data_IF_476511366022
#
_entry.id   IF_476511366022
#
_cell.length_a   1.000
_cell.length_b   1.000
_cell.length_c   1.000
_cell.angle_alpha   90.00
_cell.angle_beta   90.00
_cell.angle_gamma   90.00
#
_symmetry.space_group_name_H-M   'P 1'
#
loop_
_entity.id
_entity.type
_entity.pdbx_description
1 polymer ?
#
# COMPACT_ATOMS: atom_id res chain seq x y z
N UNK A 1 5.65 16.85 9.07
CA UNK A 1 5.63 15.45 8.50
C UNK A 1 5.26 15.45 7.33
N UNK A 2 6.13 14.16 6.52
CA UNK A 2 5.66 13.58 5.48
C UNK A 2 5.16 12.03 5.72
N UNK A 3 4.29 12.10 4.66
CA UNK A 3 3.55 10.89 4.84
C UNK A 3 3.34 10.28 3.01
N UNK A 4 3.43 9.16 2.67
CA UNK A 4 3.06 8.97 1.39
C UNK A 4 2.16 8.90 0.73
N UNK A 5 1.43 9.29 -0.24
CA UNK A 5 0.13 9.06 -0.79
C UNK A 5 0.05 8.62 -1.82
N UNK A 6 -0.88 7.39 -2.50
CA UNK A 6 -0.53 7.55 -4.17
C UNK A 6 -0.66 8.77 -4.78
N UNK A 7 0.44 8.66 -6.29
CA UNK A 7 0.12 9.69 -7.12
C UNK A 7 -1.87 9.95 -7.43
N UNK A 8 -2.00 8.52 -7.82
CA UNK A 8 -3.04 8.50 -8.08
C UNK A 8 -4.53 9.10 -7.26
N UNK A 9 -4.58 9.22 -6.01
CA UNK A 9 -4.79 9.84 -5.00
C UNK A 9 -4.65 11.40 -4.46
N UNK A 10 -3.97 11.66 -5.13
CA UNK A 10 -3.45 13.54 -4.81
C UNK A 10 -4.77 14.50 -5.65
N UNK A 11 -4.96 13.47 -7.01
CA UNK A 11 -6.20 15.04 -7.74
C UNK A 11 -7.38 14.72 -6.91
N UNK A 12 -7.98 13.63 -5.98
CA UNK A 12 -9.12 13.47 -5.53
C UNK A 12 -8.74 14.32 -4.00
N UNK A 13 -7.74 14.17 -3.13
CA UNK A 13 -7.48 14.60 -2.37
C UNK A 13 -7.35 15.96 -2.00
N UNK A 14 -6.65 16.35 -3.37
CA UNK A 14 -6.71 18.43 -3.71
C UNK A 14 -7.74 18.50 -4.20
N UNK A 15 -8.85 18.17 -5.05
CA UNK A 15 -9.95 18.54 -5.53
C UNK A 15 -10.23 19.38 -6.28
N UNK A 16 -11.24 19.46 -7.18
CA UNK A 16 -11.31 20.75 -7.87
C UNK A 16 -10.64 21.88 -7.83
N UNK A 17 -10.00 22.64 -8.63
CA UNK A 17 -9.24 24.01 -7.50
C UNK A 17 -8.52 24.29 -6.39
N UNK A 18 -8.43 23.04 -6.26
CA UNK A 18 -7.16 22.64 -4.44
C UNK A 18 -8.81 22.79 -3.72
N UNK A 19 -9.96 22.73 -3.56
CA UNK A 19 -10.89 23.07 -2.91
C UNK A 19 -10.94 22.21 -1.60
N UNK A 20 -10.84 21.26 -1.62
CA UNK A 20 -10.74 20.21 -0.54
C UNK A 20 -9.35 20.22 0.09
N UNK A 21 -7.76 20.13 -0.27
CA UNK A 21 -7.31 20.39 0.14
C UNK A 21 -7.46 21.58 0.52
N UNK A 22 -7.44 22.82 0.48
CA UNK A 22 -7.81 23.90 1.36
C UNK A 22 -8.77 24.34 2.65
N UNK A 23 -9.75 23.44 2.36
CA UNK A 23 -10.79 22.84 3.45
C UNK A 23 -10.35 22.33 4.54
N UNK A 24 -9.52 21.20 4.06
CA UNK A 24 -8.71 20.24 4.97
C UNK A 24 -7.75 21.01 5.84
N UNK A 25 -6.67 21.84 4.91
CA UNK A 25 -5.96 23.05 5.58
C UNK A 25 -6.45 23.84 6.85
N UNK A 26 -8.01 24.46 6.63
CA UNK A 26 -8.06 25.55 7.61
C UNK A 26 -8.82 24.76 8.63
N UNK A 27 -9.51 23.15 8.63
CA UNK A 27 -10.18 22.65 9.49
C UNK A 27 -8.87 22.55 10.38
N UNK A 28 -7.93 21.80 9.62
CA UNK A 28 -6.80 21.15 10.79
C UNK A 28 -5.88 22.13 10.96
N UNK A 29 -6.15 23.28 10.55
CA UNK A 29 -4.80 24.57 10.60
C UNK A 29 -3.57 23.83 10.59
N UNK A 30 -3.46 23.36 9.68
CA UNK A 30 -2.17 22.86 8.68
C UNK A 30 -1.97 23.91 8.01
N UNK A 31 -0.57 23.45 7.33
CA UNK A 31 -0.01 23.65 5.68
C UNK A 31 0.09 22.07 5.15
N UNK A 32 -0.56 21.83 4.09
CA UNK A 32 -0.03 20.76 3.03
C UNK A 32 0.02 20.61 1.88
N UNK A 33 1.48 20.17 1.43
CA UNK A 33 1.72 20.59 0.08
C UNK A 33 2.31 19.16 -0.57
N UNK A 34 1.80 19.00 -1.64
CA UNK A 34 1.44 17.92 -2.44
C UNK A 34 2.72 18.11 -3.33
N UNK A 35 3.26 17.07 -3.65
CA UNK A 35 4.04 16.94 -4.32
C UNK A 35 4.56 17.55 -5.85
N UNK A 36 4.66 18.09 -6.50
CA UNK A 36 4.64 19.25 -8.10
C UNK A 36 4.75 17.90 -9.31
N UNK A 37 4.04 17.27 -9.68
CA UNK A 37 3.81 16.29 -10.62
C UNK A 37 5.01 16.36 -11.99
N UNK A 38 4.86 18.32 -12.12
CA UNK A 38 5.23 19.10 -13.73
C UNK A 38 6.63 19.22 -13.46
N UNK A 39 7.15 19.24 -11.66
CA UNK A 39 8.52 19.87 -11.57
C UNK A 39 9.85 18.96 -11.23
N UNK A 40 9.34 17.38 -11.38
CA UNK A 40 10.74 16.96 -11.13
C UNK A 40 10.36 16.08 -12.38
N UNK A 41 11.39 15.30 -13.01
CA UNK A 41 12.07 14.13 -13.99
C UNK A 41 10.59 13.68 -14.28
N UNK A 42 10.33 13.28 -15.77
CA UNK A 42 8.96 12.89 -16.19
C UNK A 42 8.95 11.17 -16.23
N UNK A 43 9.79 11.00 -15.38
CA UNK A 43 10.29 9.11 -15.07
C UNK A 43 9.90 8.83 -13.43
N UNK A 44 10.02 9.94 -12.50
CA UNK A 44 10.28 9.75 -11.06
C UNK A 44 8.51 11.03 -10.82
N UNK A 45 7.67 10.29 -10.78
CA UNK A 45 7.15 11.30 -9.64
C UNK A 45 6.80 10.87 -7.82
N UNK A 46 6.96 12.07 -6.79
CA UNK A 46 7.16 11.39 -5.83
C UNK A 46 5.96 11.61 -4.98
N UNK A 47 5.69 10.10 -4.42
CA UNK A 47 4.23 10.20 -3.41
C UNK A 47 4.27 10.79 -1.98
N UNK A 48 5.45 11.61 -1.93
CA UNK A 48 5.63 12.17 -0.36
C UNK A 48 4.50 13.61 -0.14
N UNK A 49 3.70 13.56 0.54
CA UNK A 49 2.92 14.74 0.90
C UNK A 49 3.29 15.36 2.25
N UNK A 50 3.49 16.30 2.64
CA UNK A 50 4.20 17.26 3.80
C UNK A 50 3.22 17.96 4.40
N UNK A 51 3.30 17.88 5.68
CA UNK A 51 2.20 18.68 6.73
C UNK A 51 3.09 19.11 7.66
N UNK A 52 2.83 20.31 7.69
CA UNK A 52 3.36 21.49 8.75
C UNK A 52 2.45 22.25 9.22
N UNK A 53 2.56 22.23 11.08
CA UNK A 53 1.58 22.62 11.53
C UNK A 53 1.89 21.97 13.18
N UNK A 54 0.81 21.98 14.14
CA UNK A 54 1.24 21.91 15.69
C UNK A 54 1.05 20.26 15.47
N UNK A 55 1.71 19.50 16.53
CA UNK A 55 1.97 18.49 16.52
C UNK A 55 0.53 17.49 16.61
N UNK A 56 -0.58 17.61 17.67
CA UNK A 56 -1.72 17.34 17.60
C UNK A 56 -2.62 17.71 16.15
N UNK A 57 -2.82 19.05 15.65
CA UNK A 57 -3.34 19.64 14.25
C UNK A 57 -2.71 18.55 13.06
N UNK A 58 -1.59 18.46 12.91
CA UNK A 58 -0.75 17.76 11.96
C UNK A 58 -1.11 15.76 12.33
N UNK A 59 -1.37 15.37 13.25
CA UNK A 59 -2.14 14.89 13.45
C UNK A 59 -3.21 14.06 13.36
N UNK A 60 -4.18 14.98 13.29
CA UNK A 60 -6.12 15.21 12.46
C UNK A 60 -5.77 15.45 11.22
N UNK A 61 -5.12 16.17 10.35
CA UNK A 61 -4.47 16.12 9.26
C UNK A 61 -4.09 14.68 8.43
N UNK A 62 -3.18 14.25 9.19
CA UNK A 62 -2.43 12.90 9.03
C UNK A 62 -3.64 12.08 8.82
N UNK A 63 -4.19 11.64 9.75
CA UNK A 63 -5.41 11.08 9.77
C UNK A 63 -6.09 11.64 8.47
N UNK A 64 -6.96 12.52 8.60
CA UNK A 64 -7.84 13.03 7.38
C UNK A 64 -6.98 12.93 6.47
N UNK A 65 -6.11 12.53 5.82
CA UNK A 65 -5.51 12.50 4.40
C UNK A 65 -5.59 10.99 4.60
N UNK A 66 -4.80 10.16 5.42
CA UNK A 66 -5.25 8.26 5.09
C UNK A 66 -6.84 7.85 5.17
N UNK A 67 -7.93 8.58 5.93
CA UNK A 67 -9.23 8.44 5.96
C UNK A 67 -9.61 8.74 4.24
N UNK A 68 -9.50 9.80 3.71
CA UNK A 68 -9.54 10.06 2.21
C UNK A 68 -9.05 9.22 1.00
N UNK A 69 -7.62 8.48 1.35
CA UNK A 69 -7.60 7.88 0.91
C UNK A 69 -8.95 6.83 -0.21
N UNK A 70 -8.96 6.85 -1.37
CA UNK A 70 -10.30 6.30 -2.24
C UNK A 70 -9.86 5.33 -2.77
N UNK A 71 -10.40 3.63 -2.86
CA UNK A 71 -11.57 3.49 -2.35
C UNK A 71 -11.39 1.76 -1.40
N UNK A 72 -11.91 1.18 -0.79
CA UNK A 72 -12.30 0.23 -0.32
C UNK A 72 -12.94 -0.81 -1.24
N UNK A 73 -12.67 -1.72 -1.76
CA UNK A 73 -13.38 -2.89 -2.36
C UNK A 73 -13.27 -3.91 -1.57
N UNK A 74 -14.49 -4.82 -0.83
CA UNK A 74 -14.78 -5.86 -0.37
C UNK A 74 -14.84 -7.05 -2.19
N UNK A 75 -14.25 -7.97 -1.87
CA UNK A 75 -14.35 -9.02 -2.93
C UNK A 75 -14.41 -10.23 -2.46
N UNK A 76 -15.37 -11.08 -2.86
CA UNK A 76 -16.26 -11.72 -3.03
C UNK A 76 -16.43 -12.96 -3.81
N UNK A 77 -16.37 -14.32 -4.51
CA UNK A 77 -16.37 -15.27 -5.24
C UNK A 77 -17.68 -16.09 -5.35
N UNK A 78 -18.77 -15.80 -6.48
CA UNK A 78 -19.42 -16.52 -6.69
C UNK A 78 -18.77 -18.46 -7.40
N UNK A 79 -18.61 -18.90 -7.39
CA UNK A 79 -17.82 -19.74 -7.67
C UNK A 79 -19.00 -20.60 -8.88
N UNK A 80 -20.32 -20.98 -7.94
CA UNK A 80 -21.51 -21.59 -9.41
C UNK A 80 -22.88 -20.34 -9.80
N UNK A 81 -22.05 -19.72 -10.18
CA UNK A 81 -23.31 -18.49 -10.63
C UNK A 81 -24.33 -19.20 -11.33
N UNK A 82 -25.83 -18.69 -10.71
CA UNK A 82 -27.34 -19.22 -10.98
C UNK A 82 -27.45 -18.21 -12.04
N UNK A 83 -26.89 -17.58 -12.19
CA UNK A 83 -27.34 -16.24 -13.65
C UNK A 83 -26.44 -15.77 -14.44
N UNK A 84 -26.80 -15.07 -15.50
CA UNK A 84 -25.31 -14.22 -16.41
C UNK A 84 -25.28 -13.06 -15.14
N UNK A 85 -23.73 -13.16 -15.49
CA UNK A 85 -23.47 -11.41 -15.12
C UNK A 85 -24.63 -9.92 -15.33
N UNK A 86 -24.82 -10.34 -16.66
CA UNK A 86 -25.76 -9.26 -17.00
C UNK A 86 -27.43 -9.35 -16.17
N UNK A 87 -27.82 -10.16 -15.69
CA UNK A 87 -28.93 -10.25 -14.88
C UNK A 87 -28.45 -9.51 -13.49
N UNK A 88 -27.72 -10.00 -12.88
CA UNK A 88 -27.04 -9.49 -11.94
C UNK A 88 -26.97 -8.08 -12.33
N UNK A 89 -26.57 -7.84 -12.92
CA UNK A 89 -25.98 -6.45 -12.79
C UNK A 89 -27.70 -5.35 -13.34
N UNK A 90 -28.44 -6.06 -14.38
CA UNK A 90 -29.69 -5.16 -14.37
C UNK A 90 -30.08 -5.68 -13.33
N UNK A 91 -30.06 -6.38 -12.10
CA UNK A 91 -31.45 -6.79 -10.80
C UNK A 91 -31.72 -5.14 -10.13
N UNK A 92 -33.15 -4.83 -10.58
CA UNK A 92 -33.39 -3.35 -9.37
C UNK A 92 -32.96 -3.66 -8.09
N UNK A 93 -32.62 -4.87 -7.75
CA UNK A 93 -32.38 -4.97 -5.92
C UNK A 93 -30.48 -4.31 -6.04
N UNK A 94 -30.05 -4.48 -7.15
CA UNK A 94 -29.00 -4.42 -6.86
C UNK A 94 -28.32 -2.40 -7.04
N UNK A 95 -29.81 -1.78 -7.87
CA UNK A 95 -29.89 -0.28 -8.09
C UNK A 95 -29.83 0.26 -6.49
N UNK A 96 -31.08 -0.53 -5.89
CA UNK A 96 -31.35 0.29 -4.36
C UNK A 96 -30.12 0.00 -3.48
N UNK A 97 -29.52 -1.20 -3.46
CA UNK A 97 -28.31 -1.50 -2.82
C UNK A 97 -27.36 0.10 -2.86
N UNK A 98 -26.76 0.24 -4.23
CA UNK A 98 -26.12 0.98 -4.66
C UNK A 98 -26.49 2.50 -4.17
N UNK A 99 -28.22 2.86 -4.04
CA UNK A 99 -28.61 3.80 -3.74
C UNK A 99 -28.21 4.07 -2.50
N UNK A 100 -29.38 3.34 -1.59
CA UNK A 100 -29.32 3.10 -0.34
C UNK A 100 -28.03 3.16 0.40
N UNK A 101 -27.00 2.92 0.20
CA UNK A 101 -25.70 2.28 1.01
C UNK A 101 -24.49 3.60 0.19
N UNK A 102 -24.91 4.54 -0.79
CA UNK A 102 -23.93 5.26 -1.70
C UNK A 102 -22.39 4.04 -2.15
N UNK A 103 -22.63 2.78 -2.66
CA UNK A 103 -21.67 1.85 -2.82
C UNK A 103 -22.08 1.96 -4.49
N UNK A 104 -20.71 1.56 -5.09
CA UNK A 104 -20.38 1.05 -6.71
C UNK A 104 -20.61 -0.87 -6.41
N UNK A 105 -21.18 -1.15 -6.77
CA UNK A 105 -21.32 -2.90 -6.81
C UNK A 105 -20.59 -3.24 -8.21
N UNK A 106 -19.69 -3.87 -8.45
CA UNK A 106 -19.48 -4.81 -9.93
C UNK A 106 -19.06 -6.21 -9.89
N UNK A 107 -19.74 -6.60 -10.74
CA UNK A 107 -19.65 -8.14 -11.00
C UNK A 107 -18.82 -8.19 -12.22
N UNK A 108 -17.40 -9.09 -12.23
CA UNK A 108 -17.05 -9.20 -13.22
C UNK A 108 -16.70 -11.04 -13.32
N UNK A 109 -16.28 -11.56 -14.44
CA UNK A 109 -15.63 -12.92 -14.11
C UNK A 109 -14.42 -12.89 -13.76
N UNK A 110 -13.88 -14.26 -12.99
CA UNK A 110 -12.67 -14.23 -12.23
C UNK A 110 -11.69 -13.97 -13.33
N UNK A 111 -11.84 -14.71 -14.50
CA UNK A 111 -10.68 -14.55 -15.83
C UNK A 111 -10.09 -12.81 -16.27
N UNK A 112 -11.41 -12.20 -15.84
CA UNK A 112 -10.90 -11.12 -16.14
C UNK A 112 -10.39 -10.13 -15.32
N UNK A 113 -10.43 -10.73 -14.15
CA UNK A 113 -9.99 -9.74 -12.92
C UNK A 113 -8.18 -9.85 -12.96
N UNK A 114 -7.37 -8.80 -12.41
CA UNK A 114 -6.04 -9.08 -12.52
C UNK A 114 -5.87 -9.73 -11.82
N UNK A 115 -4.77 -10.58 -12.50
CA UNK A 115 -4.05 -12.20 -11.76
C UNK A 115 -3.16 -11.44 -10.46
N UNK A 116 -2.29 -10.30 -10.32
CA UNK A 116 -2.20 -9.76 -9.28
C UNK A 116 -2.59 -9.74 -8.35
N UNK A 117 -4.09 -9.63 -7.93
CA UNK A 117 -5.52 -9.12 -7.41
C UNK A 117 -5.84 -10.87 -6.87
N UNK A 118 -5.76 -12.15 -7.94
CA UNK A 118 -6.47 -13.13 -7.46
C UNK A 118 -5.11 -14.15 -7.08
N UNK A 119 -4.17 -14.19 -7.06
CA UNK A 119 -3.04 -14.72 -7.24
C UNK A 119 -3.08 -15.38 -5.50
N UNK A 120 -3.78 -14.77 -4.46
CA UNK A 120 -3.60 -14.97 -3.09
C UNK A 120 -4.75 -16.21 -2.82
N UNK A 121 -5.97 -16.62 -3.64
CA UNK A 121 -6.48 -17.44 -3.98
C UNK A 121 -6.32 -18.93 -4.29
N UNK A 122 -5.18 -19.11 -5.01
CA UNK A 122 -4.86 -20.13 -5.84
C UNK A 122 -4.16 -20.79 -5.41
N UNK A 123 -4.38 -22.30 -5.28
CA UNK A 123 -3.38 -23.40 -4.99
C UNK A 123 -2.93 -23.79 -6.45
N UNK A 124 -1.27 -24.38 -6.42
CA UNK A 124 -0.67 -24.04 -7.36
C UNK A 124 -1.08 -24.62 -8.95
N UNK A 125 -2.69 -25.23 -8.86
CA UNK A 125 -2.91 -25.93 -9.98
C UNK A 125 -4.37 -25.85 -9.88
N UNK A 126 -4.57 -25.91 -11.01
CA UNK A 126 -6.53 -26.29 -11.84
C UNK A 126 -7.69 -24.66 -11.79
N UNK A 127 -7.58 -24.65 -13.01
CA UNK A 127 -8.81 -24.88 -13.72
C UNK A 127 -9.57 -23.19 -14.33
N UNK A 128 -9.30 -22.57 -15.24
CA UNK A 128 -10.40 -21.40 -15.49
C UNK A 128 -11.74 -21.93 -15.06
N UNK A 129 -11.80 -21.46 -13.79
CA UNK A 129 -13.64 -21.80 -13.02
C UNK A 129 -14.13 -20.66 -13.35
N UNK A 130 -15.72 -20.69 -13.85
CA UNK A 130 -16.26 -19.93 -13.96
C UNK A 130 -17.55 -18.94 -13.28
N UNK A 131 -16.35 -18.52 -12.41
CA UNK A 131 -16.74 -17.69 -11.51
C UNK A 131 -16.99 -16.43 -11.56
N UNK A 132 -17.58 -15.80 -10.76
CA UNK A 132 -18.11 -14.52 -10.83
C UNK A 132 -17.56 -13.49 -9.76
N UNK A 133 -16.50 -12.85 -9.46
CA UNK A 133 -15.97 -12.00 -8.71
C UNK A 133 -17.20 -10.72 -8.46
N UNK A 134 -17.53 -10.72 -7.17
CA UNK A 134 -18.28 -9.20 -6.97
C UNK A 134 -17.74 -8.46 -6.23
N UNK A 135 -17.58 -7.15 -6.58
CA UNK A 135 -16.23 -5.82 -5.61
C UNK A 135 -17.44 -5.06 -5.56
N UNK A 136 -17.63 -4.59 -4.16
CA UNK A 136 -18.18 -3.73 -3.46
C UNK A 136 -17.22 -2.40 -3.05
N UNK A 137 -17.23 -1.53 -3.86
CA UNK A 137 -16.65 -0.10 -3.85
C UNK A 137 -17.43 0.85 -3.60
N UNK A 138 -16.46 1.62 -2.02
CA UNK A 138 -16.58 2.72 -1.44
C UNK A 138 -15.89 3.52 -0.69
N UNK A 139 -16.34 4.61 -0.84
CA UNK A 139 -15.62 5.65 0.28
C UNK A 139 -15.30 5.02 1.62
N UNK A 140 -14.22 5.43 2.43
CA UNK A 140 -13.74 5.01 3.44
C UNK A 140 -14.34 5.59 4.57
N UNK A 141 -15.06 6.72 4.72
CA UNK A 141 -15.50 7.51 5.03
C UNK A 141 -16.80 7.15 5.89
N UNK A 142 -17.36 6.26 4.40
CA UNK A 142 -18.65 5.44 5.03
C UNK A 142 -18.19 3.79 4.90
N UNK A 143 -17.82 3.79 5.93
CA UNK A 143 -16.96 2.01 6.23
C UNK A 143 -18.18 1.31 6.17
N UNK A 144 -19.07 1.96 7.26
CA UNK A 144 -20.60 1.17 7.63
C UNK A 144 -21.09 0.78 6.83
N UNK A 145 -21.79 1.38 6.02
CA UNK A 145 -22.06 1.50 5.14
C UNK A 145 -21.85 0.67 4.00
N UNK A 146 -20.91 0.28 3.80
CA UNK A 146 -19.67 -0.45 2.55
C UNK A 146 -19.94 -2.06 3.42
N UNK A 147 -19.55 -2.03 4.78
CA UNK A 147 -19.72 -3.17 5.38
C UNK A 147 -21.10 -3.88 5.27
N UNK A 148 -22.04 -3.10 5.50
CA UNK A 148 -23.55 -3.15 5.51
C UNK A 148 -24.14 -3.74 4.50
N UNK A 149 -23.84 -3.12 3.35
CA UNK A 149 -24.22 -3.41 2.06
C UNK A 149 -23.04 -4.69 1.40
N UNK A 150 -21.96 -5.28 1.75
CA UNK A 150 -21.20 -6.54 1.60
C UNK A 150 -21.82 -7.60 2.11
N UNK A 151 -22.02 -7.28 3.73
CA UNK A 151 -23.13 -8.66 4.28
C UNK A 151 -24.64 -8.66 3.56
N UNK A 152 -25.29 -7.59 3.41
CA UNK A 152 -26.70 -7.49 2.64
C UNK A 152 -26.10 -8.59 1.15
N UNK A 153 -25.42 -8.09 0.62
CA UNK A 153 -24.57 -9.07 -0.59
C UNK A 153 -24.00 -10.64 -0.54
N UNK A 154 -23.49 -10.78 0.34
CA UNK A 154 -23.48 -11.79 1.15
C UNK A 154 -24.33 -13.01 1.20
N UNK A 155 -25.39 -12.43 1.85
CA UNK A 155 -26.48 -12.86 2.40
C UNK A 155 -27.77 -13.36 1.26
N UNK A 156 -27.67 -11.85 0.42
CA UNK A 156 -28.45 -12.46 -0.80
C UNK A 156 -27.77 -13.39 -1.77
N UNK A 157 -26.75 -13.83 -2.06
CA UNK A 157 -26.09 -14.41 -2.78
C UNK A 157 -25.96 -16.23 -2.03
N UNK A 158 -25.50 -16.43 -0.97
CA UNK A 158 -25.45 -17.56 -0.07
C UNK A 158 -26.29 -17.78 0.89
N UNK A 159 -26.94 -16.64 1.01
CA UNK A 159 -28.27 -17.14 2.68
C UNK A 159 -27.51 -17.35 3.97
N UNK A 160 -27.78 -18.26 4.79
CA UNK A 160 -27.18 -18.96 5.55
C UNK A 160 -25.65 -19.32 5.16
N UNK A 161 -24.79 -19.53 4.19
CA UNK A 161 -23.60 -19.70 4.27
C UNK A 161 -22.92 -17.88 4.05
N UNK A 162 -23.51 -17.01 4.17
CA UNK A 162 -22.79 -15.55 4.26
C UNK A 162 -21.94 -15.18 5.28
N UNK A 163 -21.76 -16.11 6.71
CA UNK A 163 -20.89 -15.87 7.47
C UNK A 163 -19.48 -16.68 7.14
N UNK A 164 -19.97 -17.96 6.21
CA UNK A 164 -18.54 -18.42 6.37
C UNK A 164 -17.90 -18.52 5.14
N UNK A 165 -18.26 -17.35 4.08
CA UNK A 165 -18.01 -17.19 2.80
C UNK A 165 -16.71 -16.07 2.72
N UNK A 166 -15.81 -16.31 3.22
CA UNK A 166 -14.80 -15.25 3.39
C UNK A 166 -14.97 -14.08 2.03
N UNK A 167 -14.11 -12.74 2.67
CA UNK A 167 -14.21 -12.14 1.94
C UNK A 167 -12.42 -11.31 1.65
N UNK A 168 -12.08 -10.98 0.87
CA UNK A 168 -10.45 -10.28 0.32
C UNK A 168 -10.53 -9.03 0.04
N UNK A 169 -9.50 -8.28 0.10
CA UNK A 169 -9.42 -6.85 -0.12
C UNK A 169 -7.98 -6.55 -0.38
N UNK A 170 -7.91 -6.17 -1.75
CA UNK A 170 -6.26 -6.19 -1.62
C UNK A 170 -5.95 -4.12 -1.44
N UNK A 171 -4.58 -4.10 -0.87
CA UNK A 171 -3.94 -2.84 -0.49
C UNK A 171 -2.85 -2.68 -1.27
N UNK A 172 -2.73 -1.87 -2.43
CA UNK A 172 -1.80 -1.17 -2.56
C UNK A 172 -0.65 -0.75 -1.35
N UNK A 173 0.09 -1.17 -1.44
CA UNK A 173 1.45 -0.46 -0.80
C UNK A 173 2.47 -0.11 -1.24
N UNK A 174 3.60 0.70 -1.63
CA UNK A 174 4.84 1.01 -2.21
C UNK A 174 6.07 -0.08 -1.57
N UNK A 175 6.40 0.02 -2.67
CA UNK A 175 7.97 -1.41 -2.40
C UNK A 175 8.66 -1.08 -1.46
N UNK A 176 9.03 0.56 -0.56
CA UNK A 176 9.67 1.27 0.06
C UNK A 176 9.11 0.99 1.64
N UNK A 177 7.69 0.48 1.18
CA UNK A 177 7.23 0.44 2.91
C UNK A 177 7.08 -0.77 3.17
N UNK A 178 6.86 -1.51 1.94
CA UNK A 178 6.84 -2.68 2.32
C UNK A 178 7.97 -3.60 2.32
N UNK A 179 8.92 -3.13 2.30
CA UNK A 179 10.45 -3.70 2.92
C UNK A 179 10.57 -3.12 4.13
N UNK A 180 10.41 -2.04 4.73
CA UNK A 180 10.20 -1.64 5.82
C UNK A 180 9.43 -2.34 6.91
N UNK A 181 8.02 -2.91 6.44
CA UNK A 181 6.80 -3.83 6.91
C UNK A 181 7.65 -5.25 7.55
N UNK A 182 7.91 -5.82 5.86
CA UNK A 182 8.58 -6.98 6.27
C UNK A 182 9.79 -7.48 6.90
N UNK A 183 11.27 -6.57 7.05
CA UNK A 183 12.04 -6.39 7.59
C UNK A 183 11.73 -5.83 9.09
N UNK A 184 11.07 -5.10 9.70
CA UNK A 184 10.62 -5.26 10.86
C UNK A 184 11.57 -5.60 11.57
N UNK A 185 11.98 -5.37 12.92
CA UNK A 185 12.76 -6.14 14.14
C UNK A 185 12.24 -6.15 14.77
N UNK A 186 11.11 -6.67 14.70
CA UNK A 186 10.23 -7.31 15.97
C UNK A 186 10.50 -9.22 15.84
N UNK A 187 10.16 -9.88 16.71
CA UNK A 187 10.93 -11.32 16.69
C UNK A 187 9.81 -12.32 16.55
N UNK A 188 8.66 -11.77 16.12
CA UNK A 188 7.53 -12.07 15.25
C UNK A 188 7.28 -11.84 14.01
N UNK A 189 6.50 -12.63 13.24
CA UNK A 189 5.81 -12.29 11.93
C UNK A 189 4.98 -11.39 11.87
N UNK A 190 5.22 -10.24 10.84
CA UNK A 190 3.35 -9.34 10.76
C UNK A 190 1.94 -9.82 10.47
N UNK A 191 2.52 -10.75 9.56
CA UNK A 191 1.49 -11.66 9.28
C UNK A 191 0.58 -12.29 10.12
N UNK A 192 1.79 -12.79 11.53
CA UNK A 192 1.03 -13.56 12.59
C UNK A 192 0.48 -12.90 13.58
N UNK A 193 0.93 -11.39 13.87
CA UNK A 193 0.69 -11.05 14.84
C UNK A 193 -0.67 -10.20 14.36
N UNK A 194 -1.13 -9.74 12.90
CA UNK A 194 -1.96 -9.12 12.53
C UNK A 194 -3.49 -10.57 12.24
N UNK A 195 -3.03 -11.53 11.91
CA UNK A 195 -4.30 -12.76 12.60
C UNK A 195 -4.14 -12.92 13.51
N UNK A 196 -3.44 -12.84 14.68
CA UNK A 196 -3.85 -13.23 16.19
C UNK A 196 -4.71 -12.15 16.96
N UNK A 197 -4.39 -10.60 16.35
CA UNK A 197 -5.20 -9.04 16.75
C UNK A 197 -6.09 -9.41 15.74
N UNK A 198 -6.47 -9.46 14.69
CA UNK A 198 -7.40 -9.06 13.92
C UNK A 198 -8.26 -10.35 13.28
N UNK A 199 -7.91 -11.40 13.46
CA UNK A 199 -8.66 -12.66 12.31
C UNK A 199 -8.45 -12.90 11.22
N UNK A 200 -7.93 -11.84 10.20
CA UNK A 200 -7.41 -11.89 9.17
C UNK A 200 -6.12 -12.36 8.63
N UNK A 201 -5.95 -13.26 7.37
CA UNK A 201 -5.08 -13.48 6.87
C UNK A 201 -4.69 -12.43 6.07
N UNK A 202 -3.27 -12.11 6.43
CA UNK A 202 -2.72 -11.74 5.66
C UNK A 202 -1.62 -11.98 4.70
N UNK A 203 -1.78 -11.61 3.35
CA UNK A 203 -0.01 -11.80 2.90
C UNK A 203 -0.21 -10.83 2.04
N UNK A 204 1.35 -11.42 2.29
CA UNK A 204 2.37 -10.06 1.37
C UNK A 204 2.55 -10.58 0.04
N UNK A 205 2.90 -9.83 -0.77
CA UNK A 205 3.66 -10.49 -2.10
C UNK A 205 4.73 -10.79 -1.99
N UNK A 206 5.29 -12.22 -1.76
CA UNK A 206 6.41 -12.91 -1.69
C UNK A 206 7.38 -12.54 -2.97
N UNK A 207 8.66 -11.56 -3.06
CA UNK A 207 9.35 -10.61 -4.31
C UNK A 207 9.33 -11.65 -4.51
N UNK A 208 8.53 -11.61 -6.14
CA UNK A 208 8.65 -12.19 -7.71
C UNK A 208 10.02 -12.04 -8.10
N UNK A 209 11.03 -12.47 -7.30
CA UNK A 209 12.72 -11.55 -7.95
C UNK A 209 13.52 -12.62 -7.01
N UNK A 210 13.52 -13.34 -5.94
CA UNK A 210 14.70 -14.43 -5.76
C UNK A 210 14.74 -15.66 -6.68
N UNK A 211 13.75 -16.18 -7.25
CA UNK A 211 13.64 -17.57 -7.80
C UNK A 211 14.27 -17.32 -9.18
N UNK A 212 14.11 -15.76 -9.99
CA UNK A 212 14.81 -15.48 -11.27
C UNK A 212 16.28 -15.48 -10.67
N UNK A 213 16.50 -14.26 -9.61
CA UNK A 213 17.73 -13.94 -9.32
C UNK A 213 18.57 -14.91 -8.75
N UNK A 214 18.28 -16.11 -8.48
CA UNK A 214 18.65 -17.41 -8.03
C UNK A 214 19.24 -18.20 -9.27
N UNK A 215 19.04 -17.89 -9.99
CA UNK A 215 18.81 -18.89 -11.52
C UNK A 215 19.97 -18.01 -12.44
N UNK A 216 20.01 -17.01 -11.98
CA UNK A 216 21.00 -16.14 -12.71
C UNK A 216 22.32 -15.92 -12.23
N UNK A 217 22.54 -16.18 -10.61
CA UNK A 217 23.68 -16.59 -9.97
C UNK A 217 24.04 -17.78 -10.08
N UNK A 218 23.27 -18.85 -10.01
CA UNK A 218 23.88 -20.09 -10.62
C UNK A 218 24.12 -20.19 -11.96
N UNK A 219 24.85 -20.30 -12.59
CA UNK A 219 25.62 -20.46 -13.66
C UNK A 219 25.07 -21.84 -14.29
N UNK A 220 24.60 -22.31 -15.04
CA UNK A 220 24.63 -23.18 -15.16
C UNK A 220 25.77 -23.79 -15.62
N UNK A 221 26.27 -24.86 -15.37
CA UNK A 221 27.60 -25.38 -15.42
C UNK A 221 26.84 -26.54 -16.71
N UNK A 222 26.91 -26.33 -17.47
CA UNK A 222 26.54 -27.34 -18.62
C UNK A 222 27.47 -26.90 -19.78
N UNK A 223 28.42 -27.79 -20.01
CA UNK A 223 29.27 -27.56 -21.15
C UNK A 223 28.76 -27.58 -22.42
N UNK A 224 28.76 -26.86 -23.40
CA UNK A 224 29.19 -27.33 -24.60
C UNK A 224 29.97 -26.22 -25.71
N UNK A 225 31.02 -26.58 -25.68
CA UNK A 225 31.79 -26.23 -26.96
C UNK A 225 31.65 -25.59 -28.02
N UNK A 226 32.55 -24.17 -28.20
CA UNK A 226 32.87 -23.85 -29.61
C UNK A 226 32.83 -22.63 -30.14
N UNK A 227 34.32 -22.20 -30.04
CA UNK A 227 35.08 -21.47 -31.08
C UNK A 227 34.51 -19.59 -30.99
N UNK A 228 35.69 -18.59 -30.94
CA UNK A 228 35.68 -17.51 -31.75
C UNK A 228 36.26 -16.33 -31.07
N UNK A 229 37.43 -16.09 -31.40
CA UNK A 229 38.43 -14.79 -30.96
C UNK A 229 37.98 -13.59 -31.01
N UNK A 230 38.36 -12.88 -29.55
CA UNK A 230 39.32 -11.75 -29.28
C UNK A 230 39.28 -11.10 -28.04
N UNK A 231 40.40 -10.33 -27.39
CA UNK A 231 41.08 -10.08 -26.25
C UNK A 231 40.27 -9.43 -25.69
N UNK A 232 40.04 -8.72 -24.64
CA UNK A 232 39.95 -7.78 -23.76
C UNK A 232 40.00 -8.10 -22.35
N UNK A 233 41.20 -7.85 -21.87
CA UNK A 233 41.45 -8.02 -20.26
C UNK A 233 39.90 -7.23 -19.43
N UNK A 234 39.57 -7.84 -18.56
CA UNK A 234 39.03 -7.29 -17.37
C UNK A 234 39.57 -8.27 -15.91
N UNK A 235 40.02 -7.33 -15.23
CA UNK A 235 40.04 -7.34 -14.10
C UNK A 235 38.85 -7.94 -13.24
N UNK A 236 38.70 -8.76 -12.59
CA UNK A 236 38.09 -9.15 -11.54
C UNK A 236 37.61 -7.81 -10.66
N UNK A 237 36.61 -7.54 -10.60
CA UNK A 237 36.09 -6.45 -9.27
C UNK A 237 35.83 -7.10 -8.43
N UNK A 238 36.79 -6.08 -7.50
CA UNK A 238 36.43 -6.64 -6.02
C UNK A 238 35.31 -6.20 -5.41
N UNK A 239 34.83 -7.23 -4.05
CA UNK A 239 33.36 -7.29 -3.58
C UNK A 239 33.60 -5.37 -2.36
N UNK A 240 32.30 -4.52 -3.75
CA UNK A 240 31.80 -4.02 -2.68
C UNK A 240 30.70 -3.62 -2.71
N UNK A 241 30.26 -3.60 -0.90
CA UNK A 241 28.56 -4.00 -0.35
C UNK A 241 28.25 -2.14 -0.88
N UNK A 242 28.68 -1.69 -1.60
CA UNK A 242 27.81 -0.49 -2.20
C UNK A 242 26.80 -1.22 -3.76
N UNK A 243 26.09 -2.26 -3.63
CA UNK A 243 25.47 -2.15 -5.16
C UNK A 243 23.81 -2.76 -4.81
N UNK A 244 23.41 -2.52 -3.42
CA UNK A 244 22.02 -2.32 -3.49
C UNK A 244 21.15 -1.44 -3.99
N UNK A 245 21.88 -0.25 -4.28
CA UNK A 245 20.89 0.64 -4.87
C UNK A 245 20.65 0.64 -6.33
N UNK A 246 21.37 -0.16 -7.21
CA UNK A 246 21.12 0.07 -8.42
C UNK A 246 20.35 -1.07 -8.69
N UNK A 247 19.72 -1.67 -8.42
CA UNK A 247 18.31 -2.84 -9.11
C UNK A 247 17.13 -2.27 -8.05
N UNK A 248 16.90 -1.58 -7.01
CA UNK A 248 15.49 -0.57 -6.97
C UNK A 248 14.89 0.08 -8.09
N UNK A 249 15.60 0.28 -9.00
CA UNK A 249 14.89 1.56 -10.06
C UNK A 249 14.53 0.34 -11.12
N UNK A 250 13.92 -0.05 -10.69
CA UNK A 250 12.53 -0.54 -11.77
C UNK A 250 11.32 -0.69 -11.29
N UNK A 251 10.58 0.79 -12.04
CA UNK A 251 9.82 1.67 -11.35
C UNK A 251 8.77 0.78 -12.15
N UNK A 252 7.33 0.59 -11.34
CA UNK A 252 5.98 -0.38 -11.66
C UNK A 252 4.98 -1.42 -11.11
N UNK A 253 6.10 -2.18 -10.44
CA UNK A 253 5.91 -3.19 -9.34
C UNK A 253 5.17 -2.56 -7.82
N UNK A 254 4.05 -2.39 -8.25
CA UNK A 254 2.93 -2.53 -7.31
C UNK A 254 2.82 -3.18 -6.21
N UNK A 255 2.79 -3.01 -5.01
CA UNK A 255 2.82 -4.64 -4.14
C UNK A 255 1.43 -4.01 -3.68
N UNK A 256 0.82 -5.31 -3.66
CA UNK A 256 -0.59 -5.58 -3.11
C UNK A 256 -0.78 -6.48 -2.61
N UNK A 257 -1.09 -5.94 -1.39
CA UNK A 257 -1.64 -7.19 0.22
C UNK A 257 -2.49 -7.59 -0.05
N UNK A 258 -2.81 -8.40 0.35
CA UNK A 258 -3.88 -9.26 -0.06
C UNK A 258 -4.61 -9.40 1.29
N UNK A 259 -6.08 -9.61 2.27
CA UNK A 259 -6.26 -9.47 3.31
C UNK A 259 -7.90 -10.42 3.00
N UNK A 260 -7.65 -11.57 3.36
CA UNK A 260 -8.35 -12.27 4.04
C UNK A 260 -9.46 -12.89 4.98
N UNK A 261 -10.66 -12.82 4.91
CA UNK A 261 -11.38 -13.24 6.41
C UNK A 261 -13.05 -12.91 6.49
N UNK A 262 -13.36 -12.34 7.21
CA UNK A 262 -14.45 -11.84 7.39
C UNK A 262 -14.54 -9.94 7.47
N UNK A 263 -15.85 -9.74 6.95
CA UNK A 263 -15.57 -8.08 6.58
C UNK A 263 -15.31 -7.31 7.68
N UNK A 264 -15.51 -7.26 9.10
CA UNK A 264 -15.06 -7.20 10.38
C UNK A 264 -13.42 -7.33 10.19
N UNK A 265 -12.93 -8.42 9.92
CA UNK A 265 -11.68 -8.97 10.20
C UNK A 265 -10.92 -8.13 8.90
N UNK A 266 -11.52 -8.40 7.79
CA UNK A 266 -10.85 -7.83 7.16
C UNK A 266 -10.83 -6.15 7.02
N UNK A 267 -11.38 -5.69 7.90
CA UNK A 267 -11.42 -4.12 7.65
C UNK A 267 -10.02 -4.11 8.65
N UNK A 268 -10.63 -4.33 9.78
CA UNK A 268 -9.60 -4.41 11.27
C UNK A 268 -7.76 -4.70 10.98
N UNK A 269 -7.75 -5.67 10.00
CA UNK A 269 -6.53 -6.04 10.20
C UNK A 269 -6.20 -4.93 8.68
N UNK A 270 -6.65 -4.27 7.36
CA UNK A 270 -6.36 -3.13 7.24
C UNK A 270 -6.03 -1.96 7.61
N UNK A 271 -7.00 -1.61 8.38
CA UNK A 271 -6.73 -0.31 9.34
C UNK A 271 -5.52 -0.60 10.52
N UNK A 272 -5.11 -2.01 10.31
CA UNK A 272 -4.05 -2.08 11.89
C UNK A 272 -2.58 -1.41 10.21
N UNK A 273 -2.58 -2.26 9.23
CA UNK A 273 -1.66 -2.04 8.59
C UNK A 273 -1.57 -0.43 7.87
N UNK A 274 -2.57 0.50 7.27
CA UNK A 274 -2.30 1.49 7.21
C UNK A 274 -2.07 2.34 8.46
N UNK A 275 -1.84 2.35 9.64
CA UNK A 275 -1.18 2.49 11.15
C UNK A 275 0.41 2.33 10.83
N UNK A 276 0.78 1.47 10.41
CA UNK A 276 1.89 0.84 10.15
C UNK A 276 2.99 1.27 9.03
N UNK A 277 2.05 2.35 8.39
CA UNK A 277 2.78 2.97 7.33
C UNK A 277 4.01 3.69 7.55
N UNK A 278 5.13 3.73 7.53
CA UNK A 278 5.43 4.91 7.65
C UNK A 278 5.96 6.43 7.79
N UNK A 279 6.05 6.97 8.59
CA UNK A 279 5.60 8.42 9.16
C UNK A 279 7.44 8.67 9.56
N UNK A 280 7.45 10.16 8.45
CA UNK A 280 8.58 11.07 8.79
C UNK A 280 8.03 12.10 9.73
N UNK A 281 8.55 12.30 10.53
CA UNK A 281 8.31 13.50 11.83
C UNK A 281 9.76 13.87 11.61
N UNK A 282 9.62 15.88 11.41
CA UNK A 282 10.70 15.93 11.17
C UNK A 282 10.49 18.12 11.69
N UNK A 283 10.97 18.14 12.39
CA UNK A 283 11.47 19.75 13.61
C UNK A 283 12.64 20.30 12.96
N UNK A 284 12.65 21.69 13.07
CA UNK A 284 13.94 22.34 13.08
C UNK A 284 14.34 22.57 14.88
N UNK A 285 15.29 22.37 15.09
CA UNK A 285 16.11 22.12 16.31
C UNK A 285 17.62 23.40 16.47
N UNK A 286 17.77 24.35 17.55
CA UNK A 286 18.55 25.08 17.56
C UNK A 286 19.64 24.56 17.83
N UNK A 287 20.45 25.45 17.83
CA UNK A 287 22.44 24.83 18.17
C UNK A 287 22.30 24.30 20.11
N UNK A 288 21.93 25.22 20.63
CA UNK A 288 21.62 24.64 21.74
C UNK A 288 21.09 23.68 22.10
N UNK A 289 19.65 23.55 22.23
CA UNK A 289 19.21 22.09 22.10
C UNK A 289 19.90 21.28 20.93
N UNK A 290 20.31 21.16 20.09
CA UNK A 290 20.81 20.00 19.71
C UNK A 290 22.16 19.48 20.17
N UNK A 291 23.00 20.45 21.18
CA UNK A 291 24.30 19.94 21.84
C UNK A 291 23.49 19.40 23.58
N UNK A 292 22.01 19.64 23.69
CA UNK A 292 21.61 18.47 24.89
C UNK A 292 21.02 17.52 24.15
N UNK A 293 20.96 16.95 22.65
CA UNK A 293 20.78 16.30 22.00
C UNK A 293 21.46 14.97 21.50
N UNK A 294 22.94 16.13 21.45
CA UNK A 294 24.35 15.09 21.20
C UNK A 294 24.46 14.05 22.71
N UNK A 295 23.70 14.61 23.69
CA UNK A 295 24.63 13.94 24.65
C UNK A 295 23.41 12.45 25.64
N UNK A 296 22.37 12.37 24.50
CA UNK A 296 21.55 11.67 24.61
C UNK A 296 21.66 10.23 23.95
N UNK A 297 21.98 9.21 24.48
CA UNK A 297 22.06 7.64 23.80
C UNK A 297 20.47 7.40 22.73
N UNK A 298 20.63 8.13 21.49
CA UNK A 298 19.73 8.02 20.66
C UNK A 298 19.69 6.40 20.39
N UNK A 299 20.63 5.56 20.45
CA UNK A 299 20.71 4.41 20.35
C UNK A 299 19.76 3.86 20.99
N UNK A 300 19.52 4.05 22.31
CA UNK A 300 19.18 3.30 23.25
C UNK A 300 17.61 3.56 23.30
N UNK A 301 17.36 4.87 22.58
CA UNK A 301 15.89 5.66 22.49
C UNK A 301 15.40 4.74 21.21
N UNK A 302 16.23 4.86 20.16
CA UNK A 302 15.60 4.41 19.16
C UNK A 302 15.52 2.82 19.26
N UNK A 303 15.71 1.70 19.93
CA UNK A 303 15.79 0.57 19.96
C UNK A 303 14.38 0.19 20.93
N UNK A 304 14.63 1.25 22.07
CA UNK A 304 13.25 1.32 22.91
C UNK A 304 12.19 1.49 22.42
N UNK A 305 11.65 3.24 21.34
CA UNK A 305 10.54 3.50 20.79
C UNK A 305 10.35 2.32 19.40
N UNK A 306 11.47 2.28 19.16
CA UNK A 306 11.52 1.30 17.94
C UNK A 306 11.01 2.41 16.33
N UNK A 307 12.28 3.60 16.68
CA UNK A 307 12.16 4.62 15.98
C UNK A 307 13.85 5.09 15.47
N UNK A 308 13.79 5.36 13.80
CA UNK A 308 14.93 5.68 13.22
C UNK A 308 14.91 7.36 13.56
N UNK A 309 16.00 7.63 14.27
CA UNK A 309 16.41 8.96 14.07
C UNK A 309 17.80 9.70 13.57
N UNK A 310 17.67 10.87 12.78
CA UNK A 310 18.43 11.38 11.77
C UNK A 310 18.62 12.60 11.82
N UNK A 311 19.98 13.29 12.16
CA UNK A 311 20.45 14.99 12.25
C UNK A 311 20.85 14.53 11.28
N UNK A 312 20.16 16.20 10.42
CA UNK A 312 20.87 16.94 9.60
C UNK A 312 20.85 18.05 9.53
N UNK A 313 22.40 18.57 9.22
CA UNK A 313 22.44 20.15 9.22
C UNK A 313 21.72 20.80 7.90
N UNK A 314 20.93 22.07 8.18
CA UNK A 314 20.80 22.73 7.07
C UNK A 314 21.63 23.49 6.72
N UNK A 315 22.33 23.83 5.51
CA UNK A 315 23.15 25.00 4.79
C UNK A 315 22.50 25.71 4.64
N UNK A 316 22.54 27.23 5.16
CA UNK A 316 21.81 28.23 4.94
C UNK A 316 22.18 29.03 3.54
N UNK A 317 21.34 28.80 2.29
CA UNK A 317 21.29 29.25 1.14
C UNK A 317 21.61 30.88 1.81
N UNK A 318 22.94 31.08 1.08
CA UNK A 318 23.42 32.43 1.01
C UNK A 318 22.41 33.00 0.04
N UNK A 319 21.14 34.51 0.49
CA UNK A 319 20.50 34.94 -0.51
C UNK A 319 21.58 35.86 -0.91
N UNK A 320 21.75 35.61 -2.81
CA UNK A 320 22.30 36.11 -3.61
C UNK A 320 21.76 37.56 -3.52
N UNK A 321 22.62 38.77 -2.56
CA UNK A 321 22.02 40.30 -3.02
C UNK A 321 22.06 40.64 -4.14
N UNK A 322 21.04 40.59 -5.00
CA UNK A 322 20.61 40.89 -6.57
C UNK A 322 21.90 42.50 -6.49
#
# INVERSE_FOLDING_TARGET
MKIDVSHTEHSHLIGKGGQNVKAMMVDTKCHIHFPDSNRTNIFEKSNQVSISGSPADVDRARKRIRVTDLHKFYNFQIERPSQTIALYRASPVLQQIEAKWQVEVSYRHKYLYPLSDVVPLCSPVSQLSSGIVVSVRGLNAFASSVMEATHFLLYYHFGKLAYQTPVWLTLEIEPKHQAFIINHVAPRKLSDVLFETTGAKVKFPDHIGSSLFSRLLRGSTSDVSRRGFYPSRLCLPKYNPMMFGELQSRHGIKTMVTITGNVENVYLARQCIMNLLPIVLMSEITNEEFSFLERLDCSSLASTYDVALSFRTKQRQLLKVS
#
